data_IF_407823168103
#
_entry.id   IF_407823168103
#
_cell.length_a   1.000
_cell.length_b   1.000
_cell.length_c   1.000
_cell.angle_alpha   90.00
_cell.angle_beta   90.00
_cell.angle_gamma   90.00
#
_symmetry.space_group_name_H-M   'P 1'
#
loop_
_entity.id
_entity.type
_entity.pdbx_description
1 polymer ?
#
# COMPACT_ATOMS: atom_id res chain seq x y z
N UNK A 1 84.55 -51.63 25.74
CA UNK A 1 84.37 -50.16 25.66
C UNK A 1 83.04 -49.65 24.68
N UNK A 2 82.03 -49.59 25.94
CA UNK A 2 80.45 -49.71 25.01
C UNK A 2 80.29 -48.10 24.21
N UNK A 3 79.94 -48.43 22.92
CA UNK A 3 78.99 -47.07 22.37
C UNK A 3 77.47 -48.00 22.22
N UNK A 4 76.48 -46.86 23.36
CA UNK A 4 75.26 -47.16 22.55
C UNK A 4 74.63 -46.27 22.06
N UNK A 5 73.98 -46.39 20.78
CA UNK A 5 73.20 -45.74 20.07
C UNK A 5 71.97 -45.99 20.67
N UNK A 6 71.43 -44.66 20.89
CA UNK A 6 70.13 -44.68 21.04
C UNK A 6 68.71 -44.33 19.78
N UNK A 7 68.25 -45.02 19.45
CA UNK A 7 66.89 -44.59 18.37
C UNK A 7 66.07 -43.65 18.91
N UNK A 8 66.04 -42.77 18.37
CA UNK A 8 64.48 -41.58 18.36
C UNK A 8 63.79 -41.88 17.75
N UNK A 9 62.47 -42.55 17.79
CA UNK A 9 61.44 -42.86 17.39
C UNK A 9 60.74 -41.78 17.01
N UNK A 10 60.38 -41.17 15.72
CA UNK A 10 59.72 -40.21 15.12
C UNK A 10 57.92 -40.70 15.14
N UNK A 11 57.28 -40.01 16.23
CA UNK A 11 55.99 -40.12 16.10
C UNK A 11 55.17 -38.76 15.39
N UNK A 12 55.11 -39.16 14.21
CA UNK A 12 54.47 -38.31 12.86
C UNK A 12 52.79 -37.85 13.56
N UNK A 13 52.65 -36.79 14.07
CA UNK A 13 51.20 -36.54 14.64
C UNK A 13 50.40 -35.69 14.05
N UNK A 14 49.00 -36.89 13.25
CA UNK A 14 48.41 -36.72 12.37
C UNK A 14 46.98 -35.24 12.86
N UNK A 15 47.94 -34.21 12.15
CA UNK A 15 46.79 -33.08 12.59
C UNK A 15 44.88 -33.44 11.72
N UNK A 16 44.45 -33.68 12.14
CA UNK A 16 42.87 -33.59 11.75
C UNK A 16 42.43 -32.21 11.16
N UNK A 17 42.57 -31.57 10.26
CA UNK A 17 42.03 -30.22 9.83
C UNK A 17 40.13 -30.49 9.81
N UNK A 18 39.62 -29.90 10.31
CA UNK A 18 38.07 -29.67 10.54
C UNK A 18 37.44 -28.39 10.00
N UNK A 19 37.40 -28.86 8.75
CA UNK A 19 36.55 -27.82 7.61
C UNK A 19 35.11 -27.35 7.84
N UNK A 20 35.04 -26.61 8.75
CA UNK A 20 33.71 -25.76 9.42
C UNK A 20 33.13 -25.61 7.95
N UNK A 21 32.10 -25.92 7.44
CA UNK A 21 31.22 -25.34 6.64
C UNK A 21 30.22 -24.69 7.08
N UNK A 22 30.42 -23.32 6.74
CA UNK A 22 29.78 -22.11 7.03
C UNK A 22 28.58 -22.10 6.28
N UNK A 23 27.33 -22.20 6.42
CA UNK A 23 26.25 -22.55 5.56
C UNK A 23 25.90 -20.82 5.86
N UNK A 24 26.15 -20.49 4.79
CA UNK A 24 25.91 -19.15 3.92
C UNK A 24 24.17 -19.01 3.81
N UNK A 25 23.40 -18.49 4.88
CA UNK A 25 21.93 -18.49 4.49
C UNK A 25 21.88 -17.31 3.83
N UNK A 26 21.53 -17.63 2.87
CA UNK A 26 20.92 -16.87 1.91
C UNK A 26 19.70 -15.86 2.24
N UNK A 27 20.35 -14.56 2.85
CA UNK A 27 18.94 -13.33 2.85
C UNK A 27 18.30 -13.85 1.90
N UNK A 28 16.68 -14.08 1.83
CA UNK A 28 15.99 -13.63 1.38
C UNK A 28 16.05 -12.02 1.08
N UNK A 29 16.05 -11.90 -0.48
CA UNK A 29 16.01 -10.56 -0.48
C UNK A 29 14.25 -9.90 -0.67
N UNK A 30 13.86 -9.32 0.16
CA UNK A 30 12.76 -8.57 0.24
C UNK A 30 12.35 -8.36 -0.88
N UNK A 31 11.35 -8.96 -1.08
CA UNK A 31 10.57 -8.44 -2.92
C UNK A 31 10.14 -6.93 -2.95
N UNK A 32 10.77 -5.99 -3.66
CA UNK A 32 10.30 -4.61 -3.55
C UNK A 32 8.61 -4.53 -3.35
N UNK A 33 8.30 -3.54 -2.76
CA UNK A 33 6.70 -3.20 -2.57
C UNK A 33 5.84 -2.96 -4.28
N UNK A 34 4.96 -3.77 -4.67
CA UNK A 34 3.82 -4.29 -5.73
C UNK A 34 3.20 -3.60 -5.02
N UNK A 35 1.86 -2.83 -5.96
CA UNK A 35 0.94 -2.27 -5.43
C UNK A 35 -0.08 -3.40 -6.68
N UNK A 36 0.37 -4.50 -7.60
CA UNK A 36 -0.24 -5.27 -8.10
C UNK A 36 -1.01 -5.72 -7.04
N UNK A 37 -2.42 -6.49 -7.26
CA UNK A 37 -3.41 -7.27 -6.75
C UNK A 37 -4.67 -6.27 -5.97
N UNK A 38 -5.53 -6.93 -5.26
CA UNK A 38 -6.47 -6.37 -4.92
C UNK A 38 -6.48 -6.22 -3.37
N UNK A 39 -7.22 -4.99 -2.59
CA UNK A 39 -7.11 -4.01 -1.56
C UNK A 39 -8.50 -4.29 -1.26
N UNK A 40 -8.36 -4.17 0.06
CA UNK A 40 -9.69 -3.53 0.70
C UNK A 40 -9.76 -2.53 1.57
N UNK A 41 -10.25 -1.61 1.83
CA UNK A 41 -10.57 -0.58 3.01
C UNK A 41 -10.65 -0.57 4.12
N UNK A 42 -9.51 -0.30 4.74
CA UNK A 42 -9.85 -0.39 6.51
C UNK A 42 -10.40 0.93 7.31
N UNK A 43 -10.00 2.25 6.68
CA UNK A 43 -9.70 3.29 7.12
C UNK A 43 -10.00 4.30 6.22
N UNK A 44 -10.42 5.17 6.07
CA UNK A 44 -10.54 6.89 5.56
C UNK A 44 -10.99 7.59 6.13
N UNK A 45 -9.86 8.70 6.15
CA UNK A 45 -9.81 9.91 7.12
C UNK A 45 -9.31 11.08 6.77
N UNK A 46 -9.84 12.06 6.94
CA UNK A 46 -8.91 13.57 7.00
C UNK A 46 -8.40 14.15 8.24
N UNK A 47 -7.09 14.84 7.95
CA UNK A 47 -6.75 15.49 9.23
C UNK A 47 -6.54 16.89 9.07
N UNK A 48 -7.78 17.99 9.18
CA UNK A 48 -8.07 19.23 8.85
C UNK A 48 -6.83 20.12 9.50
N UNK A 49 -6.98 21.29 8.86
CA UNK A 49 -5.82 22.00 9.24
C UNK A 49 -5.91 22.88 10.29
N UNK A 50 -6.68 22.73 11.40
CA UNK A 50 -6.10 22.58 13.15
C UNK A 50 -6.14 21.21 13.63
N UNK A 51 -6.25 20.33 12.66
CA UNK A 51 -6.10 19.05 13.45
C UNK A 51 -6.50 17.94 13.73
N UNK A 52 -8.09 18.53 13.49
CA UNK A 52 -9.24 17.87 13.80
C UNK A 52 -9.29 16.67 13.10
N UNK A 53 -9.54 15.29 13.06
CA UNK A 53 -9.48 14.25 12.41
C UNK A 53 -11.08 14.34 12.20
N UNK A 54 -11.79 13.55 11.02
CA UNK A 54 -12.84 13.32 10.34
C UNK A 54 -12.82 12.13 9.75
N UNK A 55 -14.01 11.70 9.63
CA UNK A 55 -14.18 10.15 8.76
C UNK A 55 -15.60 10.74 7.84
N UNK A 56 -14.98 11.40 6.41
CA UNK A 56 -15.95 11.38 5.49
C UNK A 56 -17.20 10.31 4.99
N UNK A 57 -16.11 9.35 5.31
CA UNK A 57 -16.94 7.93 4.72
C UNK A 57 -17.23 6.85 5.60
N UNK A 58 -17.40 7.49 7.08
CA UNK A 58 -18.11 7.02 8.15
C UNK A 58 -16.63 5.81 8.82
N UNK A 59 -17.39 4.87 9.82
CA UNK A 59 -15.51 4.71 10.55
C UNK A 59 -15.71 3.39 9.62
N UNK A 60 -16.26 2.62 8.96
CA UNK A 60 -16.15 1.27 8.27
C UNK A 60 -16.57 1.45 6.94
N UNK A 61 -15.60 2.39 6.16
CA UNK A 61 -15.97 2.91 4.70
C UNK A 61 -15.92 1.58 3.88
N UNK A 62 -16.85 1.17 2.94
CA UNK A 62 -16.81 -0.02 1.88
C UNK A 62 -16.00 1.25 1.00
N UNK A 63 -14.62 0.03 0.20
CA UNK A 63 -14.03 0.27 -0.43
C UNK A 63 -12.62 -0.74 -1.41
N UNK A 64 -12.80 -0.74 -2.42
CA UNK A 64 -12.06 -1.96 -2.92
C UNK A 64 -10.76 -0.99 -4.11
N UNK A 65 -10.09 -1.25 -4.10
CA UNK A 65 -8.84 -1.29 -4.97
C UNK A 65 -7.98 -1.93 -5.78
N UNK A 66 -8.24 -2.23 -6.89
CA UNK A 66 -7.81 -3.31 -7.82
C UNK A 66 -6.70 -2.90 -8.87
N UNK A 67 -5.35 -3.35 -8.82
CA UNK A 67 -4.24 -2.79 -9.30
C UNK A 67 -3.97 -4.05 -10.34
N UNK A 68 -3.93 -4.19 -11.42
CA UNK A 68 -3.09 -4.94 -12.73
C UNK A 68 -1.61 -4.84 -12.63
N UNK A 69 -0.66 -6.07 -13.11
CA UNK A 69 0.36 -6.36 -13.26
C UNK A 69 1.04 -5.21 -14.35
N UNK A 70 0.26 -4.51 -15.45
CA UNK A 70 0.60 -3.30 -15.96
C UNK A 70 0.07 -1.34 -15.03
N UNK A 71 -0.19 -1.77 -13.96
CA UNK A 71 -0.65 -0.28 -13.16
C UNK A 71 -1.57 -0.07 -13.83
N UNK A 72 -3.21 -0.90 -14.39
CA UNK A 72 -3.51 -0.34 -14.47
C UNK A 72 -5.11 -0.49 -13.06
N UNK A 73 -5.17 0.91 -13.14
CA UNK A 73 -6.03 0.43 -11.59
C UNK A 73 -8.11 1.18 -11.55
N UNK A 74 -8.62 0.57 -10.99
CA UNK A 74 -9.90 0.91 -10.33
C UNK A 74 -9.57 0.94 -9.22
N UNK A 75 -10.39 2.24 -8.64
CA UNK A 75 -10.42 2.64 -6.90
C UNK A 75 -12.39 2.71 -6.70
N UNK A 76 -12.85 2.24 -5.52
CA UNK A 76 -14.21 2.75 -5.20
C UNK A 76 -14.33 2.60 -4.15
N UNK A 77 -14.65 4.28 -2.87
CA UNK A 77 -15.13 3.94 -2.27
C UNK A 77 -16.37 4.50 -1.62
N UNK A 78 -17.53 3.94 -0.58
CA UNK A 78 -18.41 4.13 -0.77
C UNK A 78 -18.82 4.59 1.08
N UNK A 79 -19.11 5.64 1.31
CA UNK A 79 -19.53 5.81 2.47
C UNK A 79 -21.44 4.61 2.74
N UNK A 80 -21.00 3.84 4.06
CA UNK A 80 -22.14 2.60 3.84
C UNK A 80 -23.61 3.13 4.25
N UNK A 81 -23.61 3.98 4.82
CA UNK A 81 -24.79 4.85 5.14
C UNK A 81 -25.62 5.83 4.30
N UNK A 82 -24.74 5.84 3.38
CA UNK A 82 -25.35 6.77 2.00
C UNK A 82 -27.11 5.97 1.92
N UNK A 83 -28.25 7.24 2.00
CA UNK A 83 -29.72 6.83 2.01
C UNK A 83 -29.92 6.15 0.37
N UNK A 84 -31.24 5.52 0.34
CA UNK A 84 -31.39 5.05 -1.03
C UNK A 84 -32.52 6.06 -1.15
N UNK A 85 -32.95 6.48 -2.72
CA UNK A 85 -33.66 7.35 -3.28
C UNK A 85 -35.05 6.31 -3.10
N UNK A 86 -35.70 7.62 -2.28
CA UNK A 86 -36.86 6.80 -1.45
C UNK A 86 -38.38 6.39 -3.15
N UNK A 87 -37.59 7.15 -4.43
CA UNK A 87 -38.68 6.82 -5.19
C UNK A 87 -37.59 5.61 -5.91
N UNK A 88 -36.96 4.73 -5.52
CA UNK A 88 -36.78 3.72 -6.09
C UNK A 88 -36.03 4.45 -7.82
N UNK A 89 -36.20 4.97 -8.12
CA UNK A 89 -35.54 5.47 -9.59
C UNK A 89 -34.42 6.34 -9.60
N UNK A 90 -33.58 6.27 -10.40
CA UNK A 90 -32.12 6.51 -10.17
C UNK A 90 -32.68 8.20 -10.60
N UNK A 91 -33.44 8.44 -11.43
CA UNK A 91 -33.72 9.34 -12.39
C UNK A 91 -34.79 10.42 -11.68
N UNK A 92 -35.44 10.16 -10.67
CA UNK A 92 -36.02 10.75 -9.53
C UNK A 92 -35.91 11.60 -8.24
N UNK A 93 -34.59 11.14 -8.13
CA UNK A 93 -33.78 11.76 -6.91
C UNK A 93 -34.59 13.02 -6.52
N UNK A 94 -34.57 13.31 -5.34
CA UNK A 94 -34.64 14.78 -4.99
C UNK A 94 -32.87 15.10 -4.49
N UNK A 95 -32.73 16.63 -4.89
CA UNK A 95 -31.13 17.17 -4.73
C UNK A 95 -30.46 16.52 -3.52
N UNK A 96 -31.04 16.34 -2.80
CA UNK A 96 -30.31 16.16 -1.62
C UNK A 96 -29.92 14.38 -1.43
N UNK A 97 -30.67 13.61 -2.17
CA UNK A 97 -30.42 12.23 -2.40
C UNK A 97 -29.21 12.23 -4.04
N UNK A 98 -29.40 13.07 -4.55
CA UNK A 98 -28.64 13.06 -5.50
C UNK A 98 -26.57 13.89 -4.91
N UNK A 99 -26.56 14.77 -4.04
CA UNK A 99 -25.60 15.21 -3.27
C UNK A 99 -24.96 14.30 -2.36
N UNK A 100 -25.84 13.43 -1.66
CA UNK A 100 -25.62 11.98 -0.49
C UNK A 100 -24.98 11.22 -1.83
N UNK A 101 -25.28 11.01 -2.89
CA UNK A 101 -24.54 9.71 -3.55
C UNK A 101 -23.46 10.11 -4.35
N UNK A 102 -23.56 11.24 -4.67
CA UNK A 102 -22.03 12.02 -5.01
C UNK A 102 -20.68 11.99 -4.06
N UNK A 103 -21.38 12.84 -2.87
CA UNK A 103 -20.24 13.40 -1.90
C UNK A 103 -20.30 11.85 -0.56
N UNK A 104 -21.15 10.91 -0.38
CA UNK A 104 -20.59 9.60 -0.35
C UNK A 104 -19.83 8.42 -1.20
N UNK A 105 -19.27 9.23 -2.44
CA UNK A 105 -18.73 8.04 -3.12
C UNK A 105 -17.25 8.39 -3.91
N UNK A 106 -16.38 8.14 -3.71
CA UNK A 106 -15.23 8.42 -4.66
C UNK A 106 -14.80 7.09 -5.10
N UNK A 107 -14.31 7.40 -6.83
CA UNK A 107 -14.50 6.88 -7.98
C UNK A 107 -13.10 7.10 -8.33
N UNK A 108 -12.76 6.59 -8.89
CA UNK A 108 -11.81 6.42 -10.14
C UNK A 108 -11.06 5.66 -10.80
N UNK A 109 -10.53 5.52 -11.76
CA UNK A 109 -9.62 4.71 -12.54
C UNK A 109 -8.57 5.46 -13.80
N UNK A 110 -7.52 4.45 -14.10
CA UNK A 110 -6.17 5.08 -14.74
C UNK A 110 -5.02 3.98 -14.62
N UNK A 111 -3.84 4.97 -14.51
CA UNK A 111 -2.75 4.08 -14.36
C UNK A 111 -2.23 4.72 -12.89
N UNK A 112 -1.51 3.81 -12.26
CA UNK A 112 -1.04 3.99 -11.21
C UNK A 112 0.56 3.46 -11.23
N UNK A 113 1.75 4.63 -10.95
CA UNK A 113 3.23 3.83 -10.87
C UNK A 113 3.53 4.19 -9.57
N UNK A 114 4.27 3.24 -9.28
CA UNK A 114 5.04 3.29 -7.66
C UNK A 114 6.89 3.78 -7.58
N UNK A 115 6.68 4.87 -7.29
CA UNK A 115 7.98 5.42 -7.52
C UNK A 115 8.61 5.38 -5.70
N UNK A 116 9.52 4.29 -5.39
CA UNK A 116 9.89 3.83 -4.08
C UNK A 116 10.95 4.60 -3.80
N UNK A 117 11.61 5.19 -4.34
CA UNK A 117 12.65 6.54 -3.94
C UNK A 117 12.14 7.30 -3.12
N UNK A 118 11.02 8.08 -3.80
CA UNK A 118 10.59 9.31 -3.28
C UNK A 118 9.17 9.23 -2.44
N UNK A 119 9.13 7.61 -2.23
CA UNK A 119 8.08 7.19 -1.52
C UNK A 119 6.67 7.40 -1.85
N UNK A 120 6.45 7.11 -2.98
CA UNK A 120 5.18 8.13 -3.94
C UNK A 120 4.21 7.03 -4.75
N UNK A 121 2.69 7.07 -4.70
CA UNK A 121 2.17 6.71 -5.46
C UNK A 121 1.90 7.46 -6.84
N UNK A 122 1.95 7.20 -7.82
CA UNK A 122 1.43 8.69 -9.18
C UNK A 122 0.44 8.08 -9.90
N UNK A 123 -1.18 8.34 -8.98
CA UNK A 123 -2.16 8.43 -9.73
C UNK A 123 -2.42 8.81 -10.92
N UNK A 124 -2.59 8.57 -12.20
CA UNK A 124 -2.75 9.09 -13.74
C UNK A 124 -4.46 8.95 -13.90
N UNK A 125 -5.40 9.78 -13.54
CA UNK A 125 -6.84 9.47 -13.47
C UNK A 125 -6.82 9.50 -14.75
N UNK A 126 -7.79 8.63 -15.28
CA UNK A 126 -8.50 8.63 -16.78
C UNK A 126 -9.86 8.92 -16.70
N UNK A 127 -10.57 8.26 -15.74
CA UNK A 127 -11.73 8.74 -15.22
C UNK A 127 -12.02 9.12 -13.82
N UNK A 128 -13.43 9.71 -13.00
CA UNK A 128 -13.68 10.04 -12.44
C UNK A 128 -14.92 10.24 -11.86
N UNK A 129 -15.65 9.93 -10.76
CA UNK A 129 -16.94 10.18 -10.12
C UNK A 129 -16.93 11.72 -9.63
N UNK A 130 -15.79 12.60 -9.68
CA UNK A 130 -15.41 13.95 -9.57
C UNK A 130 -14.87 14.34 -10.83
N UNK A 131 -15.21 14.92 -11.59
CA UNK A 131 -14.93 14.79 -13.31
C UNK A 131 -13.63 15.71 -13.18
N UNK A 132 -13.75 17.06 -12.21
CA UNK A 132 -12.10 17.78 -11.84
C UNK A 132 -10.83 16.81 -12.37
N UNK A 133 -11.04 15.74 -11.54
CA UNK A 133 -9.93 14.77 -11.37
C UNK A 133 -9.66 14.04 -12.78
N UNK A 134 -10.32 13.95 -13.33
CA UNK A 134 -10.58 13.49 -14.75
C UNK A 134 -8.96 14.45 -15.56
N UNK A 135 -8.01 13.52 -16.31
CA UNK A 135 -6.88 14.03 -17.26
C UNK A 135 -5.44 14.12 -15.82
N UNK A 136 -6.04 14.11 -14.66
CA UNK A 136 -4.79 15.00 -13.78
C UNK A 136 -3.87 13.91 -13.19
N UNK A 137 -2.81 14.29 -12.77
CA UNK A 137 -1.65 13.47 -12.26
C UNK A 137 -1.86 13.60 -10.34
N UNK A 138 -2.28 12.89 -9.64
CA UNK A 138 -2.06 13.19 -8.24
C UNK A 138 -0.96 12.33 -7.44
N UNK A 139 -0.11 12.60 -7.01
CA UNK A 139 1.26 12.32 -6.19
C UNK A 139 0.51 12.03 -4.60
N UNK A 140 0.82 10.77 -4.17
CA UNK A 140 0.39 10.82 -2.72
C UNK A 140 1.16 9.69 -1.98
N UNK A 141 1.85 10.36 -0.63
CA UNK A 141 3.13 9.59 0.00
C UNK A 141 2.46 8.49 0.14
N UNK A 142 3.09 7.64 0.21
CA UNK A 142 2.28 5.77 0.87
C UNK A 142 3.50 5.46 2.19
N UNK A 143 3.11 4.58 2.36
CA UNK A 143 3.83 3.51 3.68
C UNK A 143 3.04 2.24 3.53
N UNK A 144 4.27 1.27 3.32
CA UNK A 144 3.73 -0.24 3.41
C UNK A 144 4.06 -1.33 4.59
N UNK A 145 3.38 -1.40 5.64
CA UNK A 145 4.44 -2.12 6.58
C UNK A 145 2.92 -3.42 7.17
N UNK A 146 3.17 -4.65 6.89
CA UNK A 146 2.74 -5.43 7.94
C UNK A 146 1.57 -5.66 6.73
N UNK A 147 1.61 -5.59 5.77
CA UNK A 147 0.29 -5.94 4.77
C UNK A 147 -0.43 -4.99 4.50
N UNK A 148 -0.62 -3.84 4.86
CA UNK A 148 -1.05 -2.40 5.01
C UNK A 148 -0.03 -1.54 4.31
N UNK A 149 -1.76 -1.47 3.12
CA UNK A 149 -0.96 -0.02 2.60
C UNK A 149 -1.51 1.41 3.33
N UNK A 150 -0.56 2.70 3.68
CA UNK A 150 -1.08 3.61 4.17
C UNK A 150 -0.77 4.52 2.94
N UNK A 151 -1.57 5.07 2.05
CA UNK A 151 -1.59 6.41 1.36
C UNK A 151 -1.97 7.80 1.78
N UNK A 152 -1.67 8.85 1.40
CA UNK A 152 -2.02 10.30 1.60
C UNK A 152 -2.47 11.08 0.60
N UNK A 153 -3.17 12.26 0.71
CA UNK A 153 -3.22 13.41 -0.48
C UNK A 153 -2.38 14.39 0.15
N UNK A 154 -1.26 15.00 -0.24
CA UNK A 154 -1.31 16.23 0.33
C UNK A 154 -1.64 17.52 0.59
N UNK A 155 -1.52 18.47 1.68
CA UNK A 155 -2.33 19.55 2.25
C UNK A 155 -2.46 20.23 1.18
N UNK A 156 -1.70 20.72 0.11
CA UNK A 156 -1.45 21.71 -1.08
C UNK A 156 -2.21 21.13 -2.00
N UNK A 157 -1.97 19.65 -1.96
CA UNK A 157 -3.56 19.05 -3.40
C UNK A 157 -4.74 19.17 -3.09
N UNK A 158 -4.80 19.07 -1.66
CA UNK A 158 -6.59 19.49 -1.35
C UNK A 158 -7.11 20.77 -1.58
N UNK A 159 -6.15 22.17 -1.37
CA UNK A 159 -6.36 22.88 -1.56
C UNK A 159 -7.23 24.22 -0.23
N UNK A 160 -7.32 23.30 0.87
CA UNK A 160 -7.60 23.89 1.95
C UNK A 160 -6.72 23.22 3.22
N UNK A 161 -6.23 22.84 3.16
CA UNK A 161 -5.02 22.51 3.89
C UNK A 161 -5.33 21.18 4.77
N UNK A 162 -6.02 20.53 4.44
CA UNK A 162 -6.91 19.24 4.69
C UNK A 162 -5.92 17.95 3.88
N UNK A 163 -4.97 16.98 4.90
CA UNK A 163 -4.39 15.78 4.12
C UNK A 163 -5.59 14.52 4.52
N UNK A 164 -5.96 13.92 3.15
CA UNK A 164 -6.92 12.44 3.33
C UNK A 164 -5.97 11.43 3.28
N UNK A 165 -6.22 10.58 3.95
CA UNK A 165 -5.35 9.32 4.07
C UNK A 165 -6.53 8.33 3.83
N UNK A 166 -5.82 7.16 3.08
CA UNK A 166 -6.59 6.14 2.48
C UNK A 166 -5.61 4.70 3.47
N UNK A 167 -6.43 4.15 3.81
CA UNK A 167 -5.43 2.89 4.69
C UNK A 167 -6.41 1.20 3.79
N UNK A 168 -5.58 0.35 3.58
CA UNK A 168 -5.93 -0.65 2.23
C UNK A 168 -5.22 -1.88 2.98
N UNK A 169 -6.14 -3.35 3.20
CA UNK A 169 -5.44 -4.20 3.45
C UNK A 169 -5.22 -5.15 1.81
N UNK A 170 -4.21 -6.08 1.87
CA UNK A 170 -3.99 -6.41 0.72
C UNK A 170 -4.88 -7.82 1.03
N UNK A 171 -5.76 -7.93 -0.23
CA UNK A 171 -6.68 -9.44 -0.23
C UNK A 171 -5.94 -10.63 -0.80
N UNK A 172 -5.93 -11.83 0.52
CA UNK A 172 -4.89 -13.07 0.30
C UNK A 172 -4.95 -13.79 -1.22
N UNK A 173 -3.83 -13.79 -2.40
CA UNK A 173 -4.40 -14.42 -3.49
C UNK A 173 -4.51 -16.05 -2.94
#
# INVERSE_FOLDING_TARGET
>A
MSNQSRDRMNSIGLATVLMAVGTFGMAAEARPFSLEGTWVMTAAYEILADGTRTTNYGEHPNGLLMVDKVGRYSIQIFRPDRPKFASGDKKKGTPEEYAEAVLGSSTHTGRVAVDPIRGKLIFNIEAASYPNWEGTQQLRDYTFKDGTLTYSLPANASGNGTIAYSVWQRVPQ
#
